data_IF_429984449766
#
_entry.id   IF_429984449766
#
_cell.length_a   1.000
_cell.length_b   1.000
_cell.length_c   1.000
_cell.angle_alpha   90.00
_cell.angle_beta   90.00
_cell.angle_gamma   90.00
#
_symmetry.space_group_name_H-M   'P 1'
#
loop_
_entity.id
_entity.type
_entity.pdbx_description
1 polymer ?
#
# COMPACT_ATOMS: atom_id res chain seq x y z
N UNK A 1 10.42 -1.96 9.73
CA UNK A 1 9.90 -1.09 9.42
C UNK A 1 8.77 -0.40 10.00
N UNK A 2 8.23 0.50 10.57
CA UNK A 2 7.82 1.54 10.89
C UNK A 2 7.69 3.34 10.64
N UNK A 3 6.87 3.61 10.77
CA UNK A 3 6.86 5.38 10.48
C UNK A 3 7.88 6.56 10.74
N UNK A 4 8.79 5.92 10.88
CA UNK A 4 10.28 6.62 11.31
C UNK A 4 10.98 6.85 9.96
N UNK A 5 11.01 8.33 9.55
CA UNK A 5 11.75 8.23 8.43
C UNK A 5 13.19 7.90 7.57
N UNK A 6 13.61 7.70 6.97
CA UNK A 6 15.22 6.86 6.76
C UNK A 6 16.04 8.25 6.52
N UNK A 7 17.14 7.87 7.20
CA UNK A 7 17.78 9.38 6.78
C UNK A 7 18.31 9.13 5.88
N UNK A 8 18.50 8.08 5.22
CA UNK A 8 19.44 7.68 4.16
C UNK A 8 18.66 6.73 3.32
N UNK A 9 18.66 6.46 1.82
CA UNK A 9 18.59 5.43 1.36
C UNK A 9 19.40 4.41 0.81
N UNK A 10 20.85 5.16 0.76
CA UNK A 10 22.20 4.08 0.46
C UNK A 10 22.30 2.83 1.54
N UNK A 11 22.53 1.95 0.75
CA UNK A 11 23.28 0.77 1.12
C UNK A 11 21.64 -0.10 1.86
N UNK A 12 20.59 0.60 1.56
CA UNK A 12 19.07 -0.23 1.33
C UNK A 12 19.68 -1.61 0.14
N UNK A 13 19.25 -2.59 1.02
CA UNK A 13 19.14 -3.66 0.60
C UNK A 13 17.53 -4.85 0.29
N UNK A 14 17.26 -4.97 -0.92
CA UNK A 14 16.27 -5.51 -1.13
C UNK A 14 15.51 -6.76 -0.70
N UNK A 15 16.58 -7.61 -0.19
CA UNK A 15 15.88 -9.17 0.28
C UNK A 15 15.68 -9.03 1.41
N UNK A 16 16.85 -7.58 2.52
CA UNK A 16 15.98 -7.56 3.77
C UNK A 16 14.53 -7.01 3.43
N UNK A 17 14.49 -6.18 2.66
CA UNK A 17 13.18 -5.27 2.85
C UNK A 17 12.26 -6.37 2.60
N UNK A 18 12.43 -7.31 1.60
CA UNK A 18 11.18 -8.14 1.22
C UNK A 18 11.24 -9.34 2.43
N UNK A 19 12.29 -9.66 3.00
CA UNK A 19 12.13 -10.76 4.06
C UNK A 19 11.45 -9.49 5.47
N UNK A 20 11.76 -8.52 5.93
CA UNK A 20 10.99 -7.89 6.76
C UNK A 20 9.42 -7.56 6.43
N UNK A 21 9.16 -7.33 5.52
CA UNK A 21 7.71 -7.18 4.88
C UNK A 21 7.04 -8.16 5.16
N UNK A 22 7.21 -9.80 4.13
CA UNK A 22 6.93 -10.80 4.56
C UNK A 22 6.65 -10.86 6.13
N UNK A 23 7.75 -10.96 7.27
CA UNK A 23 7.65 -11.35 8.36
C UNK A 23 6.03 -10.25 8.95
N UNK A 24 5.98 -9.04 8.73
CA UNK A 24 5.00 -8.53 9.33
C UNK A 24 3.97 -8.88 8.32
N UNK A 25 3.68 -9.33 7.42
CA UNK A 25 2.29 -9.51 6.56
C UNK A 25 1.72 -11.21 6.99
N UNK A 26 2.58 -12.15 7.28
CA UNK A 26 2.87 -13.11 8.00
C UNK A 26 2.09 -13.17 9.28
N UNK A 27 2.38 -12.24 9.85
CA UNK A 27 2.12 -12.05 11.23
C UNK A 27 0.56 -11.67 11.87
N UNK A 28 -0.07 -10.95 10.32
CA UNK A 28 -1.84 -10.47 10.45
C UNK A 28 -2.44 -12.09 10.27
N UNK A 29 -3.56 -12.06 11.71
CA UNK A 29 -4.23 -13.68 12.02
C UNK A 29 -3.41 -14.04 12.83
N UNK A 30 -2.12 -13.87 12.91
CA UNK A 30 -1.88 -14.74 13.75
C UNK A 30 -1.76 -14.04 15.20
N UNK A 31 -0.45 -12.76 15.34
CA UNK A 31 -0.59 -11.73 16.68
C UNK A 31 -1.39 -10.74 16.66
N UNK A 32 -2.38 -10.54 15.27
CA UNK A 32 -3.11 -9.32 15.13
C UNK A 32 -4.20 -9.29 15.96
N UNK A 33 -4.82 -7.99 16.28
CA UNK A 33 -6.13 -8.69 16.79
C UNK A 33 -7.37 -8.32 16.00
N UNK A 34 -8.09 -9.19 15.64
CA UNK A 34 -9.49 -9.07 14.71
C UNK A 34 -10.13 -7.89 14.99
N UNK A 35 -10.22 -7.24 14.14
CA UNK A 35 -11.32 -5.89 14.07
C UNK A 35 -12.33 -5.20 13.23
N UNK A 36 -13.27 -4.61 12.89
CA UNK A 36 -14.45 -4.62 12.03
C UNK A 36 -14.17 -5.37 10.67
N UNK A 37 -15.00 -6.12 10.21
CA UNK A 37 -15.36 -6.86 9.10
C UNK A 37 -16.43 -5.53 7.88
N UNK A 38 -15.89 -5.16 7.17
CA UNK A 38 -16.69 -4.37 6.40
C UNK A 38 -16.70 -5.15 4.84
N UNK A 39 -18.11 -4.58 4.76
CA UNK A 39 -19.02 -5.13 3.56
C UNK A 39 -19.08 -3.89 2.39
N UNK A 40 -18.78 -4.57 1.25
CA UNK A 40 -18.94 -3.55 0.22
C UNK A 40 -19.79 -3.55 -0.89
N UNK A 41 -20.72 -3.02 -1.97
CA UNK A 41 -21.02 -3.94 -3.21
C UNK A 41 -20.02 -2.97 -4.08
N UNK A 42 -20.10 -4.30 -5.01
CA UNK A 42 -19.16 -4.15 -6.33
C UNK A 42 -20.16 -3.38 -7.53
N UNK A 43 -19.86 -2.88 -8.42
CA UNK A 43 -20.58 -2.23 -8.95
C UNK A 43 -21.41 -2.98 -10.72
N UNK A 44 -19.87 -3.70 -10.81
CA UNK A 44 -19.92 -4.93 -12.16
C UNK A 44 -20.33 -5.91 -11.69
N UNK A 45 -20.08 -6.81 -10.45
CA UNK A 45 -20.37 -7.92 -10.12
C UNK A 45 -21.51 -7.72 -9.17
N UNK A 46 -23.03 -8.18 -9.31
CA UNK A 46 -24.23 -8.40 -8.12
C UNK A 46 -23.74 -8.86 -6.87
N UNK A 47 -22.67 -8.80 -6.40
CA UNK A 47 -21.81 -9.79 -5.03
C UNK A 47 -21.20 -8.51 -4.43
N UNK A 48 -21.48 -9.13 -3.16
CA UNK A 48 -21.14 -8.13 -2.00
C UNK A 48 -19.46 -8.41 -2.03
N UNK A 49 -18.32 -7.70 -1.11
CA UNK A 49 -17.30 -8.36 -1.18
C UNK A 49 -16.77 -7.97 0.36
N UNK A 50 -16.16 -8.80 1.00
CA UNK A 50 -15.96 -8.42 2.44
C UNK A 50 -14.50 -8.21 2.60
N UNK A 51 -14.05 -7.48 3.18
CA UNK A 51 -12.18 -6.94 3.65
C UNK A 51 -12.70 -6.88 5.11
N UNK A 52 -12.29 -7.84 5.80
CA UNK A 52 -11.57 -8.04 7.29
C UNK A 52 -10.06 -7.02 7.42
N UNK A 53 -10.45 -6.37 8.55
CA UNK A 53 -9.49 -5.32 9.33
C UNK A 53 -8.92 -5.98 10.20
N UNK A 54 -7.61 -5.71 10.89
CA UNK A 54 -7.03 -5.95 11.84
C UNK A 54 -5.97 -4.89 12.79
N UNK A 55 -5.89 -5.00 13.85
CA UNK A 55 -4.75 -3.94 14.17
C UNK A 55 -4.13 -5.40 15.31
N UNK A 56 -2.52 -4.40 15.96
CA UNK A 56 -1.64 -4.54 16.44
C UNK A 56 -1.17 -3.14 16.97
N UNK A 57 -1.45 -2.79 18.64
CA UNK A 57 -1.28 -2.00 19.20
C UNK A 57 0.27 -0.89 19.30
N UNK A 58 1.34 -2.16 19.01
CA UNK A 58 2.61 -2.13 19.07
C UNK A 58 3.47 -3.25 18.35
N UNK A 59 3.82 -2.41 16.94
CA UNK A 59 4.69 -3.63 16.38
C UNK A 59 6.12 -2.71 15.83
N UNK A 60 6.89 -3.02 15.67
CA UNK A 60 8.41 -2.01 16.04
C UNK A 60 8.22 -0.46 16.01
N UNK A 61 7.68 -0.71 17.25
CA UNK A 61 7.09 0.85 18.14
C UNK A 61 6.34 1.23 17.54
N UNK A 62 5.49 1.19 16.42
CA UNK A 62 4.46 1.84 15.84
C UNK A 62 3.16 1.09 16.10
N UNK A 63 1.57 1.42 15.76
CA UNK A 63 0.40 0.93 16.42
C UNK A 63 -0.04 0.88 14.77
N UNK A 64 -0.15 -0.53 14.06
CA UNK A 64 -0.59 -0.96 12.70
C UNK A 64 -1.79 -1.31 12.53
N UNK A 65 -2.00 -0.85 11.63
CA UNK A 65 -3.79 -1.13 10.81
C UNK A 65 -3.45 -2.42 9.54
N UNK A 66 -4.23 -3.12 9.02
CA UNK A 66 -4.21 -4.49 8.40
C UNK A 66 -5.62 -4.69 7.64
N UNK A 67 -5.68 -4.81 6.30
CA UNK A 67 -6.92 -5.24 5.70
C UNK A 67 -6.23 -6.31 5.25
N UNK A 68 -7.62 -7.87 5.23
CA UNK A 68 -7.30 -9.17 4.44
C UNK A 68 -8.31 -8.76 3.40
N UNK A 69 -8.24 -8.94 2.24
CA UNK A 69 -9.58 -9.54 1.08
C UNK A 69 -9.24 -10.47 0.33
N UNK A 70 -10.01 -11.72 0.35
CA UNK A 70 -9.46 -12.53 0.12
C UNK A 70 -10.59 -13.11 -1.07
N UNK A 71 -11.46 -12.12 -1.45
CA UNK A 71 -12.29 -11.88 -2.86
C UNK A 71 -12.90 -13.04 -3.27
N UNK A 72 -13.30 -13.56 -1.73
CA UNK A 72 -13.88 -15.35 -2.16
C UNK A 72 -15.41 -14.98 -2.28
N UNK A 73 -16.37 -14.30 -2.40
CA UNK A 73 -17.68 -14.16 -3.44
C UNK A 73 -17.55 -13.60 -4.75
N UNK A 74 -16.23 -13.47 -4.76
CA UNK A 74 -16.05 -13.65 -6.11
C UNK A 74 -15.71 -14.85 -7.15
N UNK A 75 -16.86 -14.71 -8.53
CA UNK A 75 -16.12 -15.91 -9.50
C UNK A 75 -15.07 -16.00 -9.89
N UNK A 76 -14.60 -16.85 -10.51
CA UNK A 76 -13.40 -17.34 -10.99
C UNK A 76 -12.30 -16.56 -12.10
N UNK A 77 -13.64 -16.44 -13.05
CA UNK A 77 -13.32 -15.85 -14.68
C UNK A 77 -12.96 -14.02 -13.95
N UNK A 78 -13.76 -13.39 -12.76
CA UNK A 78 -13.78 -12.42 -12.35
C UNK A 78 -12.45 -12.29 -11.59
N UNK A 79 -12.32 -13.37 -10.82
CA UNK A 79 -11.00 -13.50 -9.75
C UNK A 79 -9.60 -13.34 -10.74
N UNK A 80 -9.40 -14.26 -11.57
CA UNK A 80 -8.76 -14.23 -12.79
C UNK A 80 -8.28 -13.01 -13.30
N UNK A 81 -9.25 -12.25 -13.79
CA UNK A 81 -9.32 -10.42 -14.36
C UNK A 81 -9.01 -9.52 -13.30
N UNK A 82 -9.22 -9.52 -11.99
CA UNK A 82 -9.22 -8.87 -10.99
C UNK A 82 -7.40 -8.75 -10.21
N UNK A 83 -7.25 -10.33 -10.56
CA UNK A 83 -5.87 -10.22 -10.26
C UNK A 83 -4.51 -9.96 -11.51
N UNK A 84 -5.18 -10.06 -13.11
CA UNK A 84 -4.38 -9.56 -14.06
C UNK A 84 -4.35 -7.78 -13.69
N UNK A 85 -5.62 -7.50 -12.99
CA UNK A 85 -5.79 -5.73 -13.06
C UNK A 85 -5.09 -5.70 -11.70
N UNK A 86 -4.78 -6.38 -10.50
CA UNK A 86 -3.84 -5.85 -9.70
C UNK A 86 -2.69 -6.04 -10.11
N UNK A 87 -2.05 -6.85 -10.88
CA UNK A 87 -1.10 -6.84 -11.01
C UNK A 87 -0.72 -5.65 -12.24
N UNK A 88 -1.36 -5.09 -12.99
CA UNK A 88 -0.95 -4.12 -13.87
C UNK A 88 -1.45 -2.58 -13.30
N UNK A 89 -2.42 -2.47 -12.16
CA UNK A 89 -2.41 -0.98 -12.24
C UNK A 89 -2.03 -0.44 -10.27
N UNK A 90 -1.85 -1.96 -9.40
CA UNK A 90 -1.58 -1.87 -8.34
C UNK A 90 -0.32 -2.11 -8.26
N UNK A 91 0.72 -3.26 -8.73
CA UNK A 91 1.89 -3.45 -8.72
C UNK A 91 2.36 -2.51 -9.76
N UNK A 92 2.11 -2.46 -11.18
CA UNK A 92 2.38 -1.38 -11.87
C UNK A 92 3.94 -2.00 -12.11
N UNK A 93 4.55 -0.75 -13.16
CA UNK A 93 5.93 -1.12 -14.10
C UNK A 93 7.21 -1.51 -13.25
N UNK A 94 7.71 -2.97 -13.43
CA UNK A 94 9.07 -2.76 -13.37
C UNK A 94 10.34 -2.64 -13.49
N UNK A 95 9.90 -1.55 -14.51
CA UNK A 95 11.00 -0.97 -14.82
C UNK A 95 10.71 0.04 -16.13
N UNK A 96 9.62 0.97 -15.52
CA UNK A 96 9.33 2.40 -15.84
C UNK A 96 8.87 3.29 -14.89
N UNK A 97 9.30 4.51 -14.87
CA UNK A 97 8.45 5.34 -14.05
C UNK A 97 6.87 5.83 -14.93
N UNK A 98 6.59 5.51 -16.19
CA UNK A 98 5.57 5.99 -16.85
C UNK A 98 4.35 5.54 -16.44
N UNK A 99 4.30 4.01 -15.66
CA UNK A 99 3.20 3.05 -15.55
C UNK A 99 3.33 2.15 -14.30
N UNK A 100 3.67 3.21 -13.22
CA UNK A 100 4.10 2.65 -11.80
C UNK A 100 2.62 3.22 -10.77
N UNK A 101 3.12 1.60 -9.64
CA UNK A 101 1.86 1.70 -8.64
C UNK A 101 1.04 3.36 -8.25
N UNK A 102 1.92 4.64 -7.79
CA UNK A 102 2.12 5.46 -7.51
C UNK A 102 0.82 6.34 -8.94
N UNK A 103 1.13 6.39 -10.24
CA UNK A 103 0.61 6.98 -11.51
C UNK A 103 -1.06 6.68 -11.52
N UNK A 104 -0.82 4.82 -10.86
CA UNK A 104 -2.07 4.55 -10.89
C UNK A 104 -2.92 4.84 -9.91
N UNK A 105 -2.32 4.75 -8.88
CA UNK A 105 -2.92 5.20 -7.32
C UNK A 105 -3.57 6.94 -7.85
N UNK A 106 -3.01 7.44 -8.35
CA UNK A 106 -3.77 8.85 -8.39
C UNK A 106 -5.46 8.62 -9.39
N UNK A 107 -5.10 7.75 -9.59
CA UNK A 107 -6.55 7.53 -11.16
C UNK A 107 -7.90 6.88 -9.96
N UNK A 108 -7.49 6.46 -9.12
CA UNK A 108 -8.64 6.05 -8.08
C UNK A 108 -8.37 6.58 -6.91
N UNK A 109 -7.51 7.24 -6.05
CA UNK A 109 -7.19 8.03 -4.89
C UNK A 109 -7.55 9.60 -5.14
N UNK A 110 -9.21 10.34 -5.38
CA UNK A 110 -8.64 11.95 -6.18
C UNK A 110 -8.42 12.59 -5.00
N UNK A 111 -7.92 12.21 -3.58
CA UNK A 111 -7.11 13.23 -2.53
C UNK A 111 -5.58 13.18 -2.94
N UNK A 112 -5.01 12.29 -3.75
CA UNK A 112 -3.49 12.50 -4.44
C UNK A 112 -3.51 13.27 -5.31
N UNK A 113 -3.38 14.59 -5.44
CA UNK A 113 -3.58 15.61 -6.47
C UNK A 113 -1.95 15.58 -7.11
N UNK A 114 -0.70 15.30 -6.92
CA UNK A 114 0.49 15.93 -7.71
C UNK A 114 1.23 14.64 -6.54
N UNK A 115 2.41 14.74 -7.34
CA UNK A 115 3.70 13.49 -7.54
C UNK A 115 4.62 14.02 -7.87
N UNK A 116 6.41 13.66 -7.56
CA UNK A 116 7.34 13.61 -8.32
C UNK A 116 7.66 12.33 -7.65
N UNK A 117 8.69 11.59 -9.07
CA UNK A 117 9.03 10.47 -8.63
C UNK A 117 10.96 9.88 -8.78
N UNK A 118 11.42 9.81 -8.51
CA UNK A 118 13.10 9.58 -8.64
C UNK A 118 13.61 8.12 -8.59
N UNK A 119 13.72 7.80 -9.47
CA UNK A 119 14.23 6.15 -9.25
C UNK A 119 15.26 6.04 -8.80
N UNK A 120 15.75 4.78 -8.36
CA UNK A 120 16.90 4.25 -7.46
C UNK A 120 17.01 3.22 -7.56
N UNK A 121 18.32 2.83 -7.20
CA UNK A 121 18.50 1.11 -7.11
C UNK A 121 18.82 0.83 -5.78
N UNK A 122 18.11 -0.37 -5.61
CA UNK A 122 18.78 -1.17 -4.20
C UNK A 122 19.47 -2.48 -5.00
N UNK A 123 20.62 -3.27 -3.57
CA UNK A 123 20.72 -4.23 -4.34
C UNK A 123 20.27 -5.44 -5.23
N UNK A 124 20.50 -5.82 -5.81
CA UNK A 124 19.49 -6.89 -6.59
C UNK A 124 18.90 -8.20 -5.35
N UNK A 125 17.58 -8.57 -6.04
CA UNK A 125 17.20 -9.84 -4.79
C UNK A 125 16.93 -10.81 -5.84
N UNK A 126 17.34 -12.19 -4.72
CA UNK A 126 17.75 -13.62 -5.71
C UNK A 126 15.97 -13.69 -6.16
N UNK A 127 15.00 -13.61 -5.25
CA UNK A 127 13.76 -14.50 -5.85
C UNK A 127 12.71 -13.58 -6.51
N UNK A 128 13.01 -12.01 -6.55
CA UNK A 128 12.32 -10.69 -7.07
C UNK A 128 13.07 -10.71 -7.69
N UNK A 129 11.80 -9.63 -8.85
CA UNK A 129 12.31 -8.63 -9.77
C UNK A 129 11.43 -7.44 -9.14
N UNK A 130 12.05 -6.71 -8.97
CA UNK A 130 12.25 -5.41 -8.02
C UNK A 130 12.45 -3.76 -9.29
N UNK A 131 11.61 -3.11 -8.70
CA UNK A 131 11.87 -1.67 -8.70
C UNK A 131 11.87 -0.80 -7.97
N UNK A 132 12.77 -0.17 -7.77
CA UNK A 132 12.87 0.74 -6.64
C UNK A 132 12.36 2.52 -7.14
N UNK A 133 11.80 3.61 -6.06
CA UNK A 133 11.98 4.81 -6.58
C UNK A 133 10.96 5.31 -5.31
N UNK A 134 11.73 6.97 -5.33
CA UNK A 134 11.30 7.81 -4.09
C UNK A 134 10.08 8.06 -5.05
N UNK A 135 9.30 8.58 -4.03
CA UNK A 135 8.01 9.23 -4.80
C UNK A 135 7.23 10.60 -3.50
N UNK A 136 7.48 11.60 -3.64
CA UNK A 136 6.93 12.76 -2.69
C UNK A 136 5.28 12.90 -3.49
N UNK A 137 4.42 13.07 -2.56
CA UNK A 137 3.30 12.75 -2.83
C UNK A 137 2.35 14.13 -2.16
N UNK A 138 1.77 14.60 -2.92
CA UNK A 138 0.74 15.94 -2.49
C UNK A 138 -0.70 15.55 -2.17
N UNK A 139 -1.25 15.11 -0.84
CA UNK A 139 -2.62 14.93 -0.75
C UNK A 139 -3.27 16.31 -0.35
N UNK A 140 -4.65 16.72 -0.71
CA UNK A 140 -5.72 17.56 -0.37
C UNK A 140 -6.25 16.74 0.44
N UNK A 141 -7.16 17.08 1.54
CA UNK A 141 -7.59 16.71 2.37
C UNK A 141 -8.93 17.68 2.75
N UNK A 142 -10.59 17.79 2.94
CA UNK A 142 -11.32 18.38 3.35
C UNK A 142 -11.00 19.35 4.21
N UNK A 143 -11.39 20.90 4.00
CA UNK A 143 -11.10 21.80 4.94
C UNK A 143 -12.20 21.48 6.47
N UNK A 144 -11.25 21.73 6.99
CA UNK A 144 -10.19 22.80 7.66
C UNK A 144 -8.78 22.31 7.51
N UNK A 145 -8.26 21.15 7.22
CA UNK A 145 -7.45 20.53 7.31
C UNK A 145 -7.00 20.86 6.24
N UNK A 146 -5.20 21.36 6.25
CA UNK A 146 -4.46 21.74 5.02
C UNK A 146 -3.75 20.24 4.21
N UNK A 147 -3.01 21.16 3.53
CA UNK A 147 -2.52 19.78 2.65
C UNK A 147 -1.54 19.17 3.34
N UNK A 148 -1.01 17.84 2.64
CA UNK A 148 -0.42 16.75 3.50
C UNK A 148 0.91 16.68 2.29
N UNK A 149 1.95 16.80 3.03
CA UNK A 149 2.99 15.76 1.98
C UNK A 149 3.37 14.80 2.09
N UNK A 150 4.00 13.39 1.82
CA UNK A 150 4.53 12.33 1.90
C UNK A 150 5.83 12.15 1.26
N UNK A 151 6.75 11.86 1.50
CA UNK A 151 8.28 11.33 1.07
C UNK A 151 8.28 9.62 1.59
N UNK A 152 8.27 9.17 0.38
CA UNK A 152 8.47 7.80 0.30
C UNK A 152 9.54 7.07 -0.26
N UNK A 153 9.88 5.71 0.32
CA UNK A 153 10.76 4.95 -1.17
C UNK A 153 9.88 4.28 -1.26
N UNK A 154 9.54 3.54 -2.28
CA UNK A 154 8.04 2.80 -3.03
C UNK A 154 9.19 1.96 -3.80
N UNK A 155 9.19 0.25 -2.59
CA UNK A 155 10.04 -0.88 -3.42
C UNK A 155 9.10 -2.09 -3.82
N UNK A 156 8.92 -2.01 -5.18
CA UNK A 156 8.30 -3.05 -5.74
C UNK A 156 9.17 -4.83 -5.72
N UNK A 157 8.48 -5.47 -5.04
CA UNK A 157 8.97 -7.16 -5.40
C UNK A 157 8.23 -7.69 -6.45
N UNK A 158 8.48 -8.17 -7.68
CA UNK A 158 7.46 -9.54 -8.13
C UNK A 158 8.10 -10.63 -8.08
N UNK A 159 7.48 -11.52 -7.59
CA UNK A 159 8.50 -12.93 -7.38
C UNK A 159 8.75 -13.16 -9.00
N UNK A 160 9.81 -14.39 -9.08
CA UNK A 160 9.91 -14.70 -10.45
C UNK A 160 9.47 -16.40 -10.72
N UNK A 161 9.01 -16.80 -9.13
CA UNK A 161 8.82 -18.38 -9.42
C UNK A 161 6.70 -18.46 -8.92
N UNK A 162 6.36 -17.39 -8.20
CA UNK A 162 5.21 -17.50 -7.74
C UNK A 162 3.96 -16.24 -8.40
N UNK A 163 2.90 -16.77 -8.52
CA UNK A 163 1.93 -15.46 -8.53
C UNK A 163 2.00 -14.59 -7.23
N UNK A 164 3.43 -13.83 -6.72
CA UNK A 164 3.22 -13.18 -5.70
C UNK A 164 4.05 -11.82 -5.89
N UNK A 165 3.63 -10.32 -5.40
CA UNK A 165 3.96 -9.44 -5.31
C UNK A 165 3.48 -8.98 -3.88
N UNK A 166 5.39 -7.92 -3.72
CA UNK A 166 4.94 -7.01 -2.58
C UNK A 166 4.87 -5.45 -3.30
N UNK A 167 4.28 -4.33 -2.64
CA UNK A 167 4.50 -2.71 -2.41
C UNK A 167 4.87 -2.85 -1.21
N UNK A 168 6.37 -1.96 -1.21
CA UNK A 168 7.09 -1.68 -0.21
C UNK A 168 7.09 -0.77 0.52
N UNK A 169 6.33 0.56 1.16
CA UNK A 169 6.25 1.86 1.26
C UNK A 169 7.21 1.97 2.44
N UNK A 170 8.20 2.99 2.44
CA UNK A 170 8.22 3.59 4.05
C UNK A 170 8.75 4.98 3.61
N UNK A 171 9.05 5.84 4.65
CA UNK A 171 8.82 6.64 4.96
C UNK A 171 10.22 7.34 4.80
N UNK A 172 10.78 8.53 3.82
CA UNK A 172 12.08 8.63 3.76
C UNK A 172 12.05 10.64 4.38
N UNK A 173 13.70 10.88 5.20
CA UNK A 173 13.57 11.89 5.21
C UNK A 173 13.40 13.02 4.05
N UNK A 174 12.77 14.13 3.81
CA UNK A 174 12.77 15.50 2.92
C UNK A 174 13.98 15.35 2.23
N UNK A 175 15.16 15.88 2.75
CA UNK A 175 16.62 15.60 2.15
C UNK A 175 17.10 14.68 1.26
N UNK A 176 16.75 13.48 1.68
CA UNK A 176 16.50 12.32 0.39
C UNK A 176 16.17 12.68 -0.73
N UNK A 177 14.82 13.08 -0.64
CA UNK A 177 14.31 13.76 -2.14
C UNK A 177 15.01 15.19 -2.73
N UNK A 178 15.55 15.82 -1.89
CA UNK A 178 16.34 17.09 -2.03
C UNK A 178 15.14 18.50 -2.62
N UNK A 179 13.84 18.32 -1.98
CA UNK A 179 12.65 18.84 -2.40
C UNK A 179 12.11 19.62 -1.25
N UNK A 180 11.84 21.22 -1.27
CA UNK A 180 11.40 21.99 -0.33
C UNK A 180 9.95 21.44 -0.57
N UNK A 181 9.20 21.74 0.76
CA UNK A 181 7.76 21.41 0.92
C UNK A 181 7.24 22.78 1.82
N UNK A 182 7.46 24.16 1.63
CA UNK A 182 7.23 25.22 1.80
C UNK A 182 5.87 25.63 2.16
N UNK A 183 5.07 25.47 3.29
CA UNK A 183 3.41 25.38 3.54
C UNK A 183 2.87 24.35 4.25
N UNK A 184 3.21 23.15 3.88
CA UNK A 184 2.48 21.49 3.86
C UNK A 184 2.64 20.76 5.20
N UNK A 185 2.28 19.99 5.86
CA UNK A 185 1.75 19.57 6.21
C UNK A 185 2.91 17.97 6.62
N UNK A 186 4.15 17.70 7.05
CA UNK A 186 4.25 16.62 6.54
C UNK A 186 4.17 15.56 7.62
N UNK A 187 3.42 14.28 6.63
CA UNK A 187 2.83 12.95 7.10
C UNK A 187 3.78 12.05 6.63
N UNK A 188 3.45 10.73 7.45
CA UNK A 188 4.77 9.87 7.68
C UNK A 188 3.51 8.50 7.30
N UNK A 189 3.96 7.59 6.41
CA UNK A 189 3.66 6.27 6.72
C UNK A 189 4.57 5.06 6.27
N UNK A 190 4.21 3.77 6.97
CA UNK A 190 5.26 3.11 6.50
C UNK A 190 3.95 1.92 5.71
N UNK A 191 3.81 1.31 4.48
CA UNK A 191 3.29 -0.12 3.91
C UNK A 191 3.53 -0.72 3.53
N UNK A 192 2.69 -2.02 3.73
CA UNK A 192 3.15 -3.07 2.96
C UNK A 192 1.96 -3.89 2.17
N UNK A 193 1.75 -3.68 1.29
CA UNK A 193 0.84 -5.04 -0.01
C UNK A 193 1.47 -5.66 -0.23
N UNK A 194 0.79 -6.90 -0.70
CA UNK A 194 0.76 -8.37 -0.82
C UNK A 194 -0.24 -8.17 -1.58
N UNK A 195 -0.07 -8.95 -2.73
CA UNK A 195 -1.01 -9.48 -3.71
C UNK A 195 -0.39 -11.21 -3.83
N UNK A 196 -1.47 -11.75 -3.93
CA UNK A 196 -1.16 -13.41 -4.37
C UNK A 196 -2.21 -14.07 -4.88
N UNK A 197 -1.68 -14.59 -5.79
CA UNK A 197 -3.00 -15.46 -6.67
C UNK A 197 -2.56 -17.38 -7.12
N UNK A 198 -3.20 -18.16 -6.26
CA UNK A 198 -3.23 -19.69 -6.54
C UNK A 198 -3.74 -20.05 -7.57
N UNK A 199 -2.67 -20.22 -9.00
CA UNK A 199 -3.54 -21.00 -9.89
C UNK A 199 -4.08 -21.85 -9.88
N UNK A 200 -4.04 -22.71 -8.91
CA UNK A 200 -4.35 -24.30 -8.87
C UNK A 200 -6.00 -24.34 -8.09
N UNK A 201 -6.05 -23.54 -6.68
CA UNK A 201 -7.34 -23.03 -6.51
C UNK A 201 -8.21 -22.06 -6.75
N UNK A 202 -7.45 -20.97 -7.85
CA UNK A 202 -8.07 -19.69 -8.36
C UNK A 202 -8.69 -18.72 -6.59
N UNK A 203 -7.58 -18.72 -5.91
CA UNK A 203 -7.49 -18.24 -4.67
C UNK A 203 -6.43 -16.96 -4.67
N UNK A 204 -7.59 -15.39 -4.83
CA UNK A 204 -6.45 -14.26 -4.91
C UNK A 204 -6.86 -13.63 -3.69
N UNK A 205 -5.83 -13.16 -3.09
CA UNK A 205 -5.58 -12.35 -1.90
C UNK A 205 -4.92 -11.23 -2.56
N UNK A 206 -5.52 -10.58 -1.34
CA UNK A 206 -4.99 -9.11 -1.61
C UNK A 206 -4.71 -8.65 -0.66
N UNK A 207 -3.87 -7.71 0.34
CA UNK A 207 -3.68 -7.31 1.44
C UNK A 207 -2.56 -6.19 1.93
N UNK A 208 -2.89 -5.49 2.72
CA UNK A 208 -2.00 -4.44 2.95
C UNK A 208 -2.01 -4.39 4.88
N UNK A 209 -0.94 -4.48 5.11
CA UNK A 209 -0.67 -3.34 6.48
C UNK A 209 -0.12 -2.33 6.24
N UNK A 210 -0.27 -1.35 7.26
CA UNK A 210 0.14 0.25 7.07
C UNK A 210 0.30 0.75 9.19
N UNK A 211 1.09 1.84 9.00
CA UNK A 211 1.10 2.44 10.04
C UNK A 211 1.65 4.04 9.52
N UNK A 212 0.88 4.83 10.34
CA UNK A 212 0.92 6.39 9.74
C UNK A 212 1.62 6.88 11.10
N UNK A 213 1.81 8.10 11.31
CA UNK A 213 1.90 9.07 11.66
C UNK A 213 1.29 10.80 10.83
N UNK A 214 0.05 10.93 10.91
CA UNK A 214 -0.60 11.73 9.98
C UNK A 214 0.19 13.37 10.72
N UNK A 215 1.02 13.58 11.11
CA UNK A 215 1.17 14.92 11.57
C UNK A 215 0.66 15.59 12.32
N UNK A 216 0.63 16.70 12.57
CA UNK A 216 0.13 18.16 13.03
C UNK A 216 -0.69 18.19 14.53
N UNK A 217 -1.97 18.18 14.84
CA UNK A 217 -3.04 18.02 15.87
C UNK A 217 -3.92 17.18 15.61
N UNK A 218 -3.74 16.31 14.92
CA UNK A 218 -4.96 15.35 14.73
C UNK A 218 -4.86 14.27 15.97
N UNK A 219 -5.87 13.84 17.19
CA UNK A 219 -5.47 13.30 18.11
C UNK A 219 -5.42 11.71 17.45
N UNK A 220 -4.32 10.86 18.42
CA UNK A 220 -4.13 9.52 17.53
C UNK A 220 -5.09 8.56 17.85
N UNK A 221 -6.46 8.52 18.38
CA UNK A 221 -7.15 7.87 18.72
C UNK A 221 -8.53 8.15 17.48
N UNK A 222 -8.54 9.10 16.92
CA UNK A 222 -9.01 9.25 15.56
C UNK A 222 -8.47 9.06 14.14
N UNK A 223 -7.38 9.09 14.34
CA UNK A 223 -6.12 8.17 13.20
C UNK A 223 -5.96 7.21 13.28
N UNK A 224 -6.32 6.28 14.31
CA UNK A 224 -6.50 4.62 14.65
C UNK A 224 -8.01 4.34 14.10
N UNK A 225 -8.74 5.03 14.30
CA UNK A 225 -10.15 4.35 14.04
C UNK A 225 -10.53 4.74 12.22
N UNK A 226 -10.10 5.72 11.60
CA UNK A 226 -10.35 6.37 10.48
C UNK A 226 -9.34 5.39 9.43
N UNK A 227 -8.37 5.12 10.12
CA UNK A 227 -7.38 4.13 8.87
C UNK A 227 -8.38 2.75 8.64
N UNK A 228 -8.60 2.31 9.55
CA UNK A 228 -8.86 0.55 9.74
C UNK A 228 -10.48 0.71 8.35
N UNK A 229 -11.02 2.09 8.69
CA UNK A 229 -12.09 2.24 7.44
C UNK A 229 -11.40 2.31 6.24
N UNK A 230 -10.57 3.43 6.14
CA UNK A 230 -9.86 4.16 4.80
C UNK A 230 -9.31 2.44 3.79
N UNK A 231 -7.99 1.97 4.87
CA UNK A 231 -8.01 1.03 3.86
C UNK A 231 -8.78 0.01 3.56
N UNK A 232 -10.00 -0.46 4.10
CA UNK A 232 -11.29 -0.98 3.45
C UNK A 232 -11.69 -0.79 2.61
N UNK A 233 -11.91 0.92 2.57
CA UNK A 233 -12.70 1.26 1.06
C UNK A 233 -11.95 1.28 0.12
N UNK A 234 -10.41 0.98 0.31
CA UNK A 234 -9.39 1.70 -0.61
C UNK A 234 -9.68 -0.21 -1.92
N UNK A 235 -10.04 -1.14 -1.14
CA UNK A 235 -10.64 -2.16 -2.04
C UNK A 235 -11.76 -2.00 -3.09
N UNK A 236 -13.28 -1.57 -2.69
CA UNK A 236 -14.00 -1.15 -3.58
C UNK A 236 -13.64 -0.55 -4.36
N UNK A 237 -13.18 0.65 -3.76
CA UNK A 237 -12.39 1.92 -4.79
C UNK A 237 -11.78 1.39 -6.32
N UNK A 238 -11.14 0.73 -6.03
CA UNK A 238 -9.79 -0.13 -7.25
C UNK A 238 -10.67 -0.55 -7.86
N UNK A 239 -11.13 -1.94 -7.23
CA UNK A 239 -12.28 -2.71 -7.99
C UNK A 239 -13.18 -2.21 -8.61
N UNK A 240 -13.91 -0.92 -8.30
CA UNK A 240 -14.76 -0.42 -9.18
C UNK A 240 -14.21 0.60 -9.74
N UNK A 241 -12.92 0.93 -9.99
CA UNK A 241 -12.27 1.88 -10.56
C UNK A 241 -12.04 1.18 -12.07
N UNK A 242 -11.39 -0.03 -11.31
CA UNK A 242 -11.08 -0.98 -12.75
C UNK A 242 -11.50 -1.60 -13.52
N UNK A 243 -13.10 -1.84 -12.88
CA UNK A 243 -14.25 -2.65 -13.85
C UNK A 243 -14.37 -1.25 -14.92
N UNK A 244 -14.18 -0.11 -15.02
CA UNK A 244 -14.52 1.50 -15.57
C UNK A 244 -13.96 1.34 -16.94
N UNK A 245 -12.59 0.58 -16.98
CA UNK A 245 -11.82 0.68 -17.59
C UNK A 245 -11.41 -0.40 -18.59
#
# INVERSE_FOLDING_TARGET
MNAIPLKSVNGLNSEELSNKAENIINSIGKIWKTDKKYTYKLNKVNSNINVQTYHIDKLNDDYWCARVSTLKEIDVEDKRSYYSKLEKYIVGSISSLENTHTEYEKQYIHELVNYELKPITLTPNKDFETFTYLARLEYKFPFPLRRRVFFELIHICKSRMESLSYIISLPIDPTCFQSESLNMVHARYASIEKISYDKSTNDLEWLMATCSSPGGSIPDWLSKLSINKAIAKDVPSFLNWSDSI
#
